data_IF_271742839666
#
_entry.id   IF_271742839666
#
_cell.length_a   1.000
_cell.length_b   1.000
_cell.length_c   1.000
_cell.angle_alpha   90.00
_cell.angle_beta   90.00
_cell.angle_gamma   90.00
#
_symmetry.space_group_name_H-M   'P 1'
#
loop_
_entity.id
_entity.type
_entity.pdbx_description
1 polymer ?
#
# COMPACT_ATOMS: atom_id res chain seq x y z
N UNK A 1 6.33 100.22 2.37
CA UNK A 1 5.82 99.42 0.93
C UNK A 1 6.68 99.34 0.54
N UNK A 2 6.52 97.89 -0.42
CA UNK A 2 7.24 98.36 -1.04
C UNK A 2 8.36 96.99 -1.94
N UNK A 3 8.14 95.74 -2.34
CA UNK A 3 8.73 95.19 -3.49
C UNK A 3 10.04 93.66 -3.20
N UNK A 4 8.98 92.59 -3.18
CA UNK A 4 9.39 91.30 -3.68
C UNK A 4 10.82 91.04 -3.49
N UNK A 5 11.10 89.63 -3.55
CA UNK A 5 12.41 88.35 -2.80
C UNK A 5 13.01 88.11 -4.04
N UNK A 6 14.26 87.48 -4.07
CA UNK A 6 15.39 87.46 -5.45
C UNK A 6 14.89 86.43 -5.54
N UNK A 7 14.86 85.80 -6.83
CA UNK A 7 15.27 84.75 -7.71
C UNK A 7 15.24 82.97 -7.08
N UNK A 8 14.62 82.23 -7.57
CA UNK A 8 14.60 80.77 -7.19
C UNK A 8 15.81 80.04 -8.15
N UNK A 9 16.33 79.54 -7.51
CA UNK A 9 17.93 78.29 -7.52
C UNK A 9 17.34 77.75 -9.12
N UNK A 10 18.16 77.89 -9.98
CA UNK A 10 18.54 76.51 -11.33
C UNK A 10 17.58 75.44 -10.92
N UNK A 11 17.09 75.51 -12.08
CA UNK A 11 16.75 74.24 -12.97
C UNK A 11 17.14 73.65 -14.33
N UNK A 12 17.83 72.10 -13.85
CA UNK A 12 17.75 71.24 -15.54
C UNK A 12 19.62 70.48 -14.89
N UNK A 13 19.42 69.80 -14.84
CA UNK A 13 20.65 68.86 -15.39
C UNK A 13 20.49 67.37 -15.78
N UNK A 14 20.40 67.32 -16.78
CA UNK A 14 20.94 66.11 -17.88
C UNK A 14 19.93 64.71 -17.37
N UNK A 15 19.37 64.15 -18.45
CA UNK A 15 18.93 62.62 -18.51
C UNK A 15 20.53 61.76 -19.35
N UNK A 16 20.39 61.01 -18.04
CA UNK A 16 21.07 59.72 -18.15
C UNK A 16 20.10 58.35 -17.37
N UNK A 17 20.06 57.33 -18.64
CA UNK A 17 19.56 56.22 -18.29
C UNK A 17 20.30 55.52 -17.21
N UNK A 18 19.33 54.76 -16.67
CA UNK A 18 19.40 53.52 -16.15
C UNK A 18 18.58 52.74 -14.61
N UNK A 19 17.67 52.49 -15.66
CA UNK A 19 16.98 51.63 -14.86
C UNK A 19 17.09 49.84 -14.88
N UNK A 20 17.95 49.61 -13.55
CA UNK A 20 18.31 48.25 -13.47
C UNK A 20 17.45 47.63 -12.87
N UNK A 21 17.06 46.73 -13.78
CA UNK A 21 15.80 45.57 -13.07
C UNK A 21 16.95 44.92 -12.39
N UNK A 22 16.23 44.24 -11.02
CA UNK A 22 17.15 43.51 -10.10
C UNK A 22 16.26 42.62 -10.41
N UNK A 23 16.64 41.46 -11.57
CA UNK A 23 15.97 40.31 -11.62
C UNK A 23 16.13 39.48 -10.24
N UNK A 24 15.41 39.37 -9.68
CA UNK A 24 15.43 38.55 -8.40
C UNK A 24 15.01 37.20 -9.08
N UNK A 25 15.80 36.40 -9.60
CA UNK A 25 15.47 34.88 -10.29
C UNK A 25 15.72 33.89 -8.97
N UNK A 26 14.55 33.86 -8.51
CA UNK A 26 13.98 32.90 -7.54
C UNK A 26 14.23 31.43 -7.79
N UNK A 27 15.35 30.88 -7.93
CA UNK A 27 15.78 29.33 -8.90
C UNK A 27 14.49 28.91 -7.36
N UNK A 28 13.54 28.40 -8.33
CA UNK A 28 12.70 27.55 -7.52
C UNK A 28 13.83 26.08 -7.63
N UNK A 29 14.53 25.57 -6.52
CA UNK A 29 14.52 23.78 -6.75
C UNK A 29 13.74 23.58 -6.45
N UNK A 30 12.95 22.99 -7.35
CA UNK A 30 12.21 21.97 -7.75
C UNK A 30 13.01 20.47 -7.58
N UNK A 31 13.61 20.45 -6.08
CA UNK A 31 13.63 18.92 -5.36
C UNK A 31 12.71 18.42 -5.96
N UNK A 32 12.65 17.46 -7.31
CA UNK A 32 11.82 16.70 -7.68
C UNK A 32 12.06 15.51 -6.70
N UNK A 33 11.22 14.98 -5.88
CA UNK A 33 10.83 14.39 -5.00
C UNK A 33 11.47 12.74 -5.58
N UNK A 34 12.33 12.21 -6.00
CA UNK A 34 12.94 11.23 -6.55
C UNK A 34 12.41 9.98 -5.74
N UNK A 35 11.69 9.15 -5.90
CA UNK A 35 11.19 8.16 -5.23
C UNK A 35 11.78 7.47 -4.88
N UNK A 36 12.59 7.88 -3.55
CA UNK A 36 14.10 6.73 -2.55
C UNK A 36 13.00 5.14 -1.67
N UNK A 37 14.52 4.56 -1.50
CA UNK A 37 14.04 3.28 -0.87
C UNK A 37 12.86 3.49 0.22
N UNK A 38 13.11 4.21 1.19
CA UNK A 38 12.15 4.71 2.20
C UNK A 38 10.74 4.75 2.00
N UNK A 39 10.55 5.72 0.95
CA UNK A 39 9.18 6.40 0.93
C UNK A 39 8.66 4.65 0.16
N UNK A 40 9.14 4.09 -0.55
CA UNK A 40 8.93 3.20 -1.27
C UNK A 40 8.59 1.78 -0.08
N UNK A 41 9.33 1.68 0.54
CA UNK A 41 9.20 0.58 1.90
C UNK A 41 8.09 0.95 2.30
N UNK A 42 7.67 2.13 2.64
CA UNK A 42 6.70 2.44 3.92
C UNK A 42 5.13 2.17 2.77
N UNK A 43 5.13 2.53 1.83
CA UNK A 43 3.91 2.16 1.07
C UNK A 43 3.46 0.89 0.24
N UNK A 44 4.73 0.28 0.54
CA UNK A 44 4.17 -1.52 0.70
C UNK A 44 3.85 -2.02 2.39
N UNK A 45 5.07 -1.63 2.90
CA UNK A 45 4.38 -2.24 4.08
C UNK A 45 3.72 -1.71 4.74
N UNK A 46 2.80 -0.70 4.41
CA UNK A 46 1.16 0.11 4.68
C UNK A 46 0.17 -0.59 4.02
N UNK A 47 0.45 -1.60 2.50
CA UNK A 47 -0.58 -2.68 2.03
C UNK A 47 -0.67 -3.54 2.69
N UNK A 48 0.45 -3.97 2.97
CA UNK A 48 1.09 -5.88 3.68
C UNK A 48 0.57 -5.71 4.67
N UNK A 49 0.68 -4.75 5.77
CA UNK A 49 -0.29 -4.35 7.08
C UNK A 49 -1.58 -4.62 7.40
N UNK A 50 -2.28 -4.23 5.97
CA UNK A 50 -3.73 -3.82 6.03
C UNK A 50 -4.32 -5.33 5.59
N UNK A 51 -3.13 -5.95 4.85
CA UNK A 51 -3.59 -7.68 4.64
C UNK A 51 -3.61 -8.60 5.89
N UNK A 52 -2.86 -8.18 6.92
CA UNK A 52 -2.62 -8.93 7.91
C UNK A 52 -3.47 -8.62 8.78
N UNK A 53 -4.00 -7.47 9.15
CA UNK A 53 -4.74 -6.75 9.77
C UNK A 53 -6.11 -7.44 9.64
N UNK A 54 -6.40 -7.47 8.53
CA UNK A 54 -7.71 -8.41 7.79
C UNK A 54 -7.95 -9.83 8.29
N UNK A 55 -6.52 -10.54 8.28
CA UNK A 55 -6.58 -11.92 8.56
C UNK A 55 -6.92 -11.62 10.37
N UNK A 56 -6.01 -10.70 10.73
CA UNK A 56 -5.83 -11.20 12.51
C UNK A 56 -7.53 -10.84 12.93
N UNK A 57 -8.14 -9.83 12.25
CA UNK A 57 -9.58 -9.02 12.86
C UNK A 57 -10.74 -10.62 12.52
N UNK A 58 -10.06 -11.51 11.47
CA UNK A 58 -11.37 -12.43 11.18
C UNK A 58 -10.78 -13.86 11.52
N UNK A 59 -9.87 -13.96 12.29
CA UNK A 59 -10.18 -15.42 12.70
C UNK A 59 -10.90 -15.83 13.32
N UNK A 60 -10.86 -17.27 13.14
CA UNK A 60 -12.02 -18.18 13.25
C UNK A 60 -13.78 -17.45 13.08
N UNK A 61 -13.89 -16.97 12.12
CA UNK A 61 -15.05 -16.43 11.53
C UNK A 61 -16.20 -17.08 11.05
N UNK A 62 -17.59 -17.17 10.81
CA UNK A 62 -18.04 -17.49 10.14
C UNK A 62 -18.31 -17.73 8.49
N UNK A 63 -18.48 -18.56 7.86
CA UNK A 63 -18.94 -19.18 6.48
C UNK A 63 -18.76 -17.68 5.92
N UNK A 64 -19.89 -16.49 6.19
CA UNK A 64 -20.36 -15.24 5.30
C UNK A 64 -18.54 -14.29 5.63
N UNK A 65 -18.42 -13.98 6.72
CA UNK A 65 -17.38 -13.54 6.85
C UNK A 65 -15.66 -14.01 6.50
N UNK A 66 -15.88 -15.39 6.29
CA UNK A 66 -14.32 -16.12 5.80
C UNK A 66 -14.41 -15.79 4.26
N UNK A 67 -16.03 -15.81 3.40
CA UNK A 67 -15.86 -15.48 1.82
C UNK A 67 -15.53 -13.81 1.61
N UNK A 68 -16.10 -13.12 2.68
CA UNK A 68 -15.63 -11.85 2.54
C UNK A 68 -14.57 -11.40 2.88
N UNK A 69 -13.95 -12.06 3.72
CA UNK A 69 -12.24 -12.01 4.00
C UNK A 69 -11.34 -12.15 2.59
N UNK A 70 -11.95 -13.48 2.06
CA UNK A 70 -11.16 -13.74 0.58
C UNK A 70 -11.35 -12.94 -0.50
N UNK A 71 -12.44 -12.13 -0.56
CA UNK A 71 -12.38 -10.68 -1.61
C UNK A 71 -11.89 -9.81 -0.79
N UNK A 72 -11.69 -9.16 0.53
CA UNK A 72 -10.72 -8.07 0.57
C UNK A 72 -9.44 -8.59 0.85
N UNK A 73 -8.78 -10.12 1.14
CA UNK A 73 -7.40 -10.36 0.40
C UNK A 73 -7.26 -9.84 -0.79
N UNK A 74 -8.05 -10.25 -1.59
CA UNK A 74 -7.68 -10.22 -3.51
C UNK A 74 -7.74 -8.58 -3.35
N UNK A 75 -8.60 -7.91 -2.69
CA UNK A 75 -8.60 -6.52 -3.46
C UNK A 75 -7.10 -5.85 -2.57
N UNK A 76 -6.74 -6.44 -1.47
CA UNK A 76 -4.80 -6.29 -1.16
C UNK A 76 -4.04 -6.77 -2.11
N UNK A 77 -4.27 -7.45 -2.66
CA UNK A 77 -3.25 -8.05 -3.42
C UNK A 77 -3.40 -7.37 -4.60
N UNK A 78 -4.35 -6.93 -5.11
CA UNK A 78 -4.56 -6.31 -6.69
C UNK A 78 -3.93 -4.81 -6.14
N UNK A 79 -4.06 -4.12 -4.66
CA UNK A 79 -3.71 -2.66 -4.37
C UNK A 79 -1.91 -3.10 -4.09
N UNK A 80 -1.36 -4.43 -3.60
CA UNK A 80 -0.28 -4.42 -4.02
C UNK A 80 0.97 -4.56 -5.25
N UNK A 81 -0.17 -5.18 -6.05
CA UNK A 81 0.37 -5.17 -7.57
C UNK A 81 0.15 -3.95 -8.39
N UNK A 82 -0.91 -3.14 -7.77
CA UNK A 82 -0.57 -1.66 -8.20
C UNK A 82 0.45 -0.59 -7.85
N UNK A 83 1.40 -1.32 -7.07
CA UNK A 83 2.17 -0.41 -6.53
C UNK A 83 3.35 -0.30 -7.59
N UNK A 84 3.80 0.87 -7.63
CA UNK A 84 4.25 1.03 -9.29
C UNK A 84 6.01 1.56 -8.27
N UNK A 85 6.33 0.39 -7.63
CA UNK A 85 7.69 0.30 -6.96
C UNK A 85 9.29 0.26 -7.98
N UNK A 86 9.77 1.22 -7.74
CA UNK A 86 11.30 0.89 -8.72
C UNK A 86 12.36 0.45 -8.19
N UNK A 87 12.57 -0.09 -6.77
CA UNK A 87 13.60 -0.55 -6.22
C UNK A 87 13.29 -2.21 -6.60
N UNK A 88 14.97 -3.05 -7.03
CA UNK A 88 14.14 -4.46 -7.59
C UNK A 88 13.77 -5.22 -6.60
N UNK A 89 14.63 -4.82 -5.29
CA UNK A 89 14.25 -6.02 -4.41
C UNK A 89 13.13 -5.15 -3.87
N UNK A 90 12.29 -4.58 -3.72
CA UNK A 90 11.01 -3.79 -3.32
C UNK A 90 9.85 -5.07 -4.48
N UNK A 91 10.37 -4.90 -5.12
CA UNK A 91 9.52 -5.25 -6.27
C UNK A 91 9.32 -7.21 -5.97
N UNK A 92 10.36 -7.73 -5.91
CA UNK A 92 10.72 -9.23 -5.31
C UNK A 92 9.47 -9.82 -4.06
N UNK A 93 10.18 -8.03 -3.15
CA UNK A 93 8.73 -8.33 -1.99
C UNK A 93 7.53 -8.31 -2.47
N UNK A 94 7.05 -7.47 -3.28
CA UNK A 94 6.04 -6.90 -3.49
C UNK A 94 5.43 -8.45 -4.45
N UNK A 95 5.90 -9.24 -4.90
CA UNK A 95 5.65 -10.45 -6.09
C UNK A 95 5.39 -11.26 -4.82
N UNK A 96 6.42 -11.62 -4.17
CA UNK A 96 6.07 -12.16 -2.92
C UNK A 96 4.94 -12.19 -2.18
N UNK A 97 4.33 -11.07 -1.18
CA UNK A 97 3.15 -10.62 -0.78
C UNK A 97 1.82 -10.78 -1.90
N UNK A 98 1.70 -10.23 -3.24
CA UNK A 98 0.82 -11.06 -4.36
C UNK A 98 0.59 -12.68 -3.91
N UNK A 99 1.69 -13.36 -4.45
CA UNK A 99 1.54 -14.88 -4.54
C UNK A 99 0.79 -14.88 -2.60
N UNK A 100 1.16 -14.93 -2.15
CA UNK A 100 0.93 -14.75 -0.68
C UNK A 100 -0.30 -14.73 -0.27
N UNK A 101 -0.95 -13.87 -0.17
CA UNK A 101 -2.49 -13.57 -0.33
C UNK A 101 -3.32 -13.50 -1.23
N UNK A 102 -3.01 -13.57 -2.53
CA UNK A 102 -3.79 -14.43 -3.57
C UNK A 102 -3.92 -15.80 -3.34
N UNK A 103 -3.07 -16.84 -2.65
CA UNK A 103 -3.01 -18.15 -2.52
C UNK A 103 -4.28 -18.17 -0.93
N UNK A 104 -4.10 -17.27 -0.14
CA UNK A 104 -4.38 -17.33 1.05
C UNK A 104 -5.89 -16.96 0.92
N UNK A 105 -6.03 -15.86 -0.15
CA UNK A 105 -7.46 -15.44 -0.48
C UNK A 105 -8.57 -17.06 -1.02
N UNK A 106 -7.69 -17.43 -2.24
CA UNK A 106 -8.13 -18.65 -2.42
C UNK A 106 -8.42 -19.70 -1.31
N UNK A 107 -7.62 -20.45 -0.80
CA UNK A 107 -7.33 -21.33 0.43
C UNK A 107 -8.72 -20.95 1.47
N UNK A 108 -8.79 -19.84 1.76
CA UNK A 108 -9.90 -19.27 2.29
C UNK A 108 -11.41 -19.32 2.19
N UNK A 109 -11.45 -18.85 0.42
CA UNK A 109 -12.45 -18.73 -0.21
C UNK A 109 -12.94 -20.38 -0.47
N UNK A 110 -12.12 -21.36 -0.41
CA UNK A 110 -12.52 -22.88 -0.25
C UNK A 110 -12.86 -23.56 0.92
N UNK A 111 -12.34 -23.08 1.93
CA UNK A 111 -12.35 -23.20 3.22
C UNK A 111 -14.22 -22.71 3.76
N UNK A 112 -14.34 -21.36 3.43
CA UNK A 112 -15.53 -20.86 3.61
C UNK A 112 -16.66 -21.61 2.86
N UNK A 113 -16.11 -21.77 1.19
CA UNK A 113 -17.28 -23.12 0.43
C UNK A 113 -17.68 -23.85 1.27
N UNK A 114 -16.58 -24.83 1.37
CA UNK A 114 -16.77 -26.39 1.85
C UNK A 114 -17.52 -26.13 3.45
N UNK A 115 -16.86 -25.51 4.27
CA UNK A 115 -18.49 -24.92 5.43
C UNK A 115 -19.43 -24.66 5.16
N UNK A 116 -19.64 -23.87 4.38
CA UNK A 116 -21.21 -23.82 3.40
C UNK A 116 -22.02 -24.53 3.60
N UNK A 117 -21.12 -25.84 2.32
CA UNK A 117 -21.85 -26.93 2.37
C UNK A 117 -22.35 -27.67 3.48
N UNK A 118 -21.39 -28.06 4.86
CA UNK A 118 -22.27 -28.65 6.17
C UNK A 118 -23.52 -28.40 6.14
N UNK A 119 -23.24 -27.18 6.63
CA UNK A 119 -25.05 -26.49 6.72
C UNK A 119 -26.38 -26.93 5.75
N UNK A 120 -26.10 -27.42 4.36
CA UNK A 120 -27.01 -27.97 3.61
C UNK A 120 -26.76 -29.76 3.61
N UNK A 121 -26.11 -30.04 4.56
CA UNK A 121 -25.72 -31.75 4.56
C UNK A 121 -27.04 -32.66 5.58
N UNK A 122 -27.66 -33.26 4.21
CA UNK A 122 -28.74 -34.13 5.21
C UNK A 122 -28.62 -34.71 6.36
N UNK A 123 -29.14 -35.98 7.05
CA UNK A 123 -28.90 -36.74 7.93
C UNK A 123 -29.28 -37.96 7.62
N UNK A 124 -28.06 -38.34 6.38
CA UNK A 124 -28.16 -39.41 5.51
C UNK A 124 -26.55 -39.72 5.07
N UNK A 125 -26.71 -40.74 3.96
CA UNK A 125 -25.21 -41.28 3.71
C UNK A 125 -24.56 -40.51 3.30
N UNK A 126 -25.57 -39.68 2.30
CA UNK A 126 -24.42 -38.84 1.07
C UNK A 126 -24.35 -37.55 1.88
N UNK A 127 -25.17 -37.23 2.83
CA UNK A 127 -24.78 -35.70 3.70
C UNK A 127 -23.69 -36.24 4.83
N UNK A 128 -23.62 -36.88 5.14
CA UNK A 128 -22.04 -37.41 5.74
C UNK A 128 -20.87 -37.65 4.87
N UNK A 129 -21.26 -38.29 3.63
CA UNK A 129 -19.81 -37.97 2.88
C UNK A 129 -19.46 -36.31 2.09
N UNK A 130 -20.49 -35.86 2.55
CA UNK A 130 -20.32 -33.88 1.94
C UNK A 130 -20.10 -33.57 3.39
N UNK A 131 -20.05 -34.04 4.52
CA UNK A 131 -19.44 -33.73 5.61
C UNK A 131 -17.78 -33.74 5.43
N UNK A 132 -18.00 -35.33 5.38
CA UNK A 132 -16.37 -35.24 5.14
C UNK A 132 -15.40 -34.48 4.59
N UNK A 133 -16.21 -34.63 2.78
CA UNK A 133 -15.29 -34.00 1.77
C UNK A 133 -14.94 -32.53 2.83
N UNK A 134 -15.93 -31.89 3.11
CA UNK A 134 -16.20 -30.66 3.44
C UNK A 134 -14.85 -30.50 4.52
N UNK A 135 -14.91 -31.63 5.53
CA UNK A 135 -13.47 -31.47 6.15
C UNK A 135 -12.49 -32.04 6.24
N UNK A 136 -12.10 -32.70 4.57
CA UNK A 136 -10.78 -32.70 4.11
C UNK A 136 -10.25 -31.39 3.38
N UNK A 137 -11.61 -30.74 2.78
CA UNK A 137 -11.21 -29.48 2.08
C UNK A 137 -10.36 -28.11 3.01
N UNK A 138 -11.06 -28.02 3.96
CA UNK A 138 -10.94 -26.95 5.06
C UNK A 138 -9.58 -27.59 5.70
N UNK A 139 -9.13 -29.14 6.41
CA UNK A 139 -7.78 -29.30 6.98
C UNK A 139 -6.94 -29.16 5.39
N UNK A 140 -7.01 -29.14 4.56
CA UNK A 140 -6.37 -28.81 3.25
C UNK A 140 -5.80 -27.66 3.48
N UNK A 141 -6.96 -26.67 3.32
CA UNK A 141 -6.81 -25.10 3.19
C UNK A 141 -6.20 -24.46 4.45
N UNK A 142 -6.43 -25.62 5.85
CA UNK A 142 -5.46 -24.51 6.81
C UNK A 142 -4.08 -24.99 6.92
N UNK A 143 -4.02 -26.20 6.03
CA UNK A 143 -2.39 -26.79 5.69
C UNK A 143 -1.52 -25.88 5.22
N UNK A 144 -2.85 -25.06 3.99
CA UNK A 144 -2.17 -24.23 3.05
C UNK A 144 -1.67 -22.57 3.68
N UNK A 145 -3.32 -22.49 4.67
CA UNK A 145 -2.96 -21.16 5.07
C UNK A 145 -1.44 -21.11 6.07
N UNK A 146 -1.81 -22.50 7.31
CA UNK A 146 -0.30 -22.31 7.59
C UNK A 146 0.74 -22.34 7.32
N UNK A 147 0.87 -22.59 6.12
CA UNK A 147 2.13 -22.66 5.00
C UNK A 147 2.65 -21.27 4.80
N UNK A 148 2.11 -20.46 4.17
CA UNK A 148 1.40 -19.06 3.74
C UNK A 148 1.67 -18.33 4.73
N UNK A 149 1.12 -18.60 5.96
CA UNK A 149 1.48 -17.65 7.17
C UNK A 149 3.21 -17.50 7.38
N UNK A 150 3.93 -18.78 7.45
CA UNK A 150 5.32 -18.95 7.79
C UNK A 150 6.00 -17.98 6.90
N UNK A 151 5.51 -18.61 5.86
CA UNK A 151 6.21 -17.79 4.51
C UNK A 151 6.22 -16.39 4.24
N UNK A 152 4.83 -15.46 4.99
CA UNK A 152 4.62 -13.90 5.34
C UNK A 152 5.63 -13.61 6.29
N UNK A 153 5.30 -14.08 7.40
CA UNK A 153 6.50 -13.98 7.93
C UNK A 153 7.75 -13.61 8.05
N UNK A 154 8.38 -15.17 7.35
CA UNK A 154 9.81 -14.85 6.93
C UNK A 154 9.92 -13.59 5.70
N UNK A 155 8.84 -13.48 4.99
CA UNK A 155 8.95 -12.54 3.97
C UNK A 155 8.90 -10.89 4.97
N UNK A 156 8.02 -10.65 5.58
CA UNK A 156 8.11 -9.54 6.56
C UNK A 156 8.75 -8.86 7.43
N UNK A 157 9.94 -10.41 7.90
CA UNK A 157 11.11 -9.86 8.58
C UNK A 157 12.39 -9.62 7.41
N UNK A 158 12.38 -10.11 6.40
CA UNK A 158 12.98 -9.97 4.96
C UNK A 158 13.44 -8.72 4.43
N UNK A 159 11.98 -8.10 4.24
CA UNK A 159 11.59 -6.82 3.82
C UNK A 159 12.14 -5.51 5.07
N UNK A 160 11.04 -5.70 6.10
CA UNK A 160 11.64 -4.90 7.75
C UNK A 160 13.44 -4.81 7.63
N UNK A 161 13.95 -5.81 7.45
CA UNK A 161 15.55 -5.92 7.48
C UNK A 161 15.73 -4.84 6.41
N UNK A 162 15.50 -5.52 5.23
CA UNK A 162 15.80 -4.28 4.30
C UNK A 162 15.41 -2.92 4.11
N UNK A 163 14.43 -2.74 4.53
CA UNK A 163 13.98 -1.03 4.69
C UNK A 163 14.48 -0.29 5.72
N UNK A 164 14.95 -0.93 7.25
CA UNK A 164 15.60 -0.55 7.89
C UNK A 164 17.34 0.17 7.42
N UNK A 165 17.96 -0.34 6.24
CA UNK A 165 19.29 -0.25 5.68
C UNK A 165 19.25 1.19 5.30
N UNK A 166 20.12 1.87 5.53
CA UNK A 166 20.19 2.86 4.88
C UNK A 166 20.59 3.05 2.88
N UNK A 167 20.20 3.84 2.52
CA UNK A 167 20.61 3.99 1.09
C UNK A 167 21.94 3.86 0.87
#
# INVERSE_FOLDING_TARGET
MGFIAVGVLMSVLHKYTVIAPVSLSIALFVTSCSENKVSQCQRLIRVVNAGTSLIDNNKGTQVITSIQLSKDLEFVTKSIKELNLKDPKLKEYQSGFVNIFQNLSQAIAKAGRALGATKTAEASESGREKIQKARAEIDSALTTATTLGKQSDTLVNQMNKYCSQPE
#
